data_IF_659163932215
#
_entry.id   IF_659163932215
#
_cell.length_a   1.000
_cell.length_b   1.000
_cell.length_c   1.000
_cell.angle_alpha   90.00
_cell.angle_beta   90.00
_cell.angle_gamma   90.00
#
_symmetry.space_group_name_H-M   'P 1'
#
loop_
_entity.id
_entity.type
_entity.pdbx_description
1 polymer ?
#
# COMPACT_ATOMS: atom_id res chain seq x y z
N UNK A 1 13.77 19.60 34.88
CA UNK A 1 13.96 18.94 34.11
C UNK A 1 13.08 19.44 32.60
N UNK A 2 13.34 20.44 31.78
CA UNK A 2 13.19 20.11 30.45
C UNK A 2 13.40 19.30 29.54
N UNK A 3 12.37 18.06 28.97
CA UNK A 3 12.29 17.61 28.25
C UNK A 3 12.68 17.93 27.22
N UNK A 4 13.53 17.35 26.87
CA UNK A 4 13.97 17.62 25.13
C UNK A 4 13.01 17.18 24.07
N UNK A 5 12.40 17.83 23.69
CA UNK A 5 11.60 17.23 22.65
C UNK A 5 12.06 15.75 21.67
N UNK A 6 11.62 14.64 21.78
CA UNK A 6 12.30 13.53 20.99
C UNK A 6 11.27 13.71 19.77
N UNK A 7 12.49 14.05 18.74
CA UNK A 7 11.76 13.50 17.36
C UNK A 7 11.15 12.26 17.07
N UNK A 8 10.01 12.09 17.17
CA UNK A 8 9.08 10.86 16.71
C UNK A 8 8.84 10.87 15.58
N UNK A 9 9.71 9.80 15.01
CA UNK A 9 9.67 9.56 13.89
C UNK A 9 8.88 7.99 13.87
N UNK A 10 8.64 7.88 12.65
CA UNK A 10 7.41 6.77 12.57
C UNK A 10 8.13 5.81 11.34
N UNK A 11 8.07 4.15 11.41
CA UNK A 11 8.23 4.19 10.26
C UNK A 11 7.41 3.46 9.05
N UNK A 12 7.24 2.64 7.69
CA UNK A 12 6.62 2.90 6.95
C UNK A 12 5.08 1.98 7.13
N UNK A 13 5.22 1.14 8.53
CA UNK A 13 3.79 0.39 8.52
C UNK A 13 2.89 1.42 9.90
N UNK A 14 3.83 2.20 10.88
CA UNK A 14 3.26 3.14 11.40
C UNK A 14 2.59 4.19 10.82
N UNK A 15 3.26 5.06 9.67
CA UNK A 15 3.03 5.66 8.76
C UNK A 15 1.65 5.54 8.40
N UNK A 16 1.62 4.12 8.04
CA UNK A 16 0.57 3.85 6.96
C UNK A 16 -0.77 3.94 8.15
N UNK A 17 -0.61 3.10 9.16
CA UNK A 17 -1.64 2.80 9.80
C UNK A 17 -2.26 4.20 10.84
N UNK A 18 -1.81 5.26 10.54
CA UNK A 18 -1.81 6.50 11.12
C UNK A 18 -2.28 7.28 9.63
N UNK A 19 -2.40 6.97 8.75
CA UNK A 19 -2.94 7.76 7.22
C UNK A 19 -4.16 6.43 6.87
N UNK A 20 -4.55 5.73 7.76
CA UNK A 20 -5.70 4.53 6.85
C UNK A 20 -5.09 4.44 5.44
N UNK A 21 -4.47 3.80 5.52
CA UNK A 21 -3.76 3.41 4.09
C UNK A 21 -2.97 1.96 4.47
N UNK A 22 -2.86 1.30 3.11
CA UNK A 22 -1.93 0.08 3.79
C UNK A 22 -0.36 0.58 3.42
N UNK A 23 0.57 -0.32 3.73
CA UNK A 23 2.22 0.03 3.65
C UNK A 23 2.27 0.37 2.60
N UNK A 24 1.81 -1.05 1.29
CA UNK A 24 2.68 -0.90 0.11
C UNK A 24 1.88 0.04 -0.48
N UNK A 25 0.73 0.54 -0.28
CA UNK A 25 -0.31 1.94 -1.14
C UNK A 25 1.13 3.44 -0.89
N UNK A 26 1.10 2.96 0.48
CA UNK A 26 2.01 4.49 1.01
C UNK A 26 3.33 4.64 0.57
N UNK A 27 3.99 3.31 0.50
CA UNK A 27 5.07 2.85 -0.36
C UNK A 27 5.39 3.55 -1.76
N UNK A 28 4.25 3.09 -2.02
CA UNK A 28 4.27 3.15 -3.79
C UNK A 28 3.85 4.69 -4.38
N UNK A 29 3.01 5.51 -3.35
CA UNK A 29 2.83 7.08 -3.04
C UNK A 29 4.13 7.83 -2.73
N UNK A 30 4.68 7.00 -2.03
CA UNK A 30 6.17 7.75 -1.37
C UNK A 30 7.07 8.03 -2.82
N UNK A 31 7.65 6.64 -3.68
CA UNK A 31 8.43 6.30 -4.69
C UNK A 31 7.94 7.02 -5.57
N UNK A 32 6.74 7.16 -6.02
CA UNK A 32 6.18 8.13 -7.17
C UNK A 32 5.74 9.32 -6.60
N UNK A 33 6.37 10.18 -5.52
CA UNK A 33 6.58 11.65 -5.15
C UNK A 33 4.43 12.05 -5.06
N UNK A 34 3.90 11.29 -4.29
CA UNK A 34 2.18 11.83 -4.47
C UNK A 34 2.47 12.15 -2.99
N UNK A 35 3.12 11.31 -2.19
CA UNK A 35 3.37 11.83 -0.82
C UNK A 35 4.45 12.12 0.05
N UNK A 36 5.03 12.36 1.01
CA UNK A 36 6.08 12.88 1.17
C UNK A 36 6.59 11.75 2.09
N UNK A 37 8.04 11.87 2.53
CA UNK A 37 8.97 11.26 3.32
C UNK A 37 9.72 12.27 4.32
N UNK A 38 10.53 11.57 5.45
CA UNK A 38 11.20 12.56 6.06
C UNK A 38 12.49 12.30 5.48
N UNK A 39 12.76 11.36 5.65
CA UNK A 39 14.46 10.92 5.28
C UNK A 39 14.09 9.31 4.98
N UNK A 40 15.09 8.79 3.90
CA UNK A 40 15.48 7.46 3.81
C UNK A 40 16.35 6.71 4.13
N UNK A 41 16.50 5.76 4.38
CA UNK A 41 17.73 4.72 4.82
C UNK A 41 18.20 3.81 4.19
N UNK A 42 17.30 3.22 3.00
CA UNK A 42 17.08 2.73 1.70
C UNK A 42 16.25 2.84 0.55
N UNK A 43 15.98 1.49 -0.17
CA UNK A 43 15.29 1.33 -1.34
C UNK A 43 13.75 1.67 -0.61
N UNK A 44 13.67 0.87 0.32
CA UNK A 44 12.07 0.58 1.03
C UNK A 44 12.39 0.81 2.67
N UNK A 45 13.31 1.79 3.52
CA UNK A 45 12.92 2.23 4.29
C UNK A 45 13.07 3.50 4.66
N UNK A 46 11.46 3.79 4.36
CA UNK A 46 10.99 5.48 4.56
C UNK A 46 11.00 5.57 5.76
N UNK A 47 11.05 6.59 6.45
CA UNK A 47 11.14 7.26 7.72
C UNK A 47 10.45 8.59 7.84
N UNK A 48 9.16 8.64 8.35
CA UNK A 48 8.04 9.74 8.61
C UNK A 48 8.71 10.66 9.77
N UNK A 49 7.88 11.40 9.81
CA UNK A 49 7.83 12.08 11.23
C UNK A 49 6.73 13.02 11.09
N UNK A 50 6.11 13.53 12.07
CA UNK A 50 4.66 14.10 12.52
C UNK A 50 4.22 15.22 11.42
N UNK A 51 5.37 16.22 11.08
CA UNK A 51 5.02 17.26 9.98
C UNK A 51 4.46 16.52 8.55
N UNK A 52 5.17 15.71 8.22
CA UNK A 52 4.71 15.00 6.90
C UNK A 52 3.74 14.37 6.89
N UNK A 53 3.56 13.71 7.97
CA UNK A 53 1.99 12.50 8.49
C UNK A 53 0.74 13.32 8.85
N UNK A 54 1.24 14.50 9.18
CA UNK A 54 -0.02 15.70 8.55
C UNK A 54 -0.48 15.87 7.45
N UNK A 55 0.79 16.46 6.71
CA UNK A 55 0.75 17.33 5.31
C UNK A 55 -0.16 15.93 3.95
N UNK A 56 0.58 14.79 4.66
CA UNK A 56 -0.22 13.26 3.67
C UNK A 56 -1.63 13.42 4.53
N UNK A 57 -1.89 13.60 5.31
CA UNK A 57 -3.36 13.63 5.98
C UNK A 57 -4.15 14.36 5.55
N UNK A 58 -3.54 15.55 5.65
CA UNK A 58 -4.57 16.79 4.82
C UNK A 58 -4.50 16.65 3.36
N UNK A 59 -3.97 16.26 2.33
CA UNK A 59 -3.65 15.50 1.14
C UNK A 59 -4.83 14.26 0.80
N UNK A 60 -4.46 13.39 1.43
CA UNK A 60 -5.64 12.22 1.65
C UNK A 60 -6.62 12.54 1.96
N UNK A 61 -7.57 13.43 2.95
CA UNK A 61 -8.68 13.98 3.18
C UNK A 61 -9.48 14.82 1.85
N UNK A 62 -8.53 15.16 0.78
CA UNK A 62 -9.26 15.64 -0.17
C UNK A 62 -9.56 14.23 -1.46
N UNK A 63 -11.15 14.03 -1.80
CA UNK A 63 -11.50 13.06 -2.23
C UNK A 63 -10.81 12.79 -3.77
N UNK A 64 -10.43 13.51 -4.50
CA UNK A 64 -9.57 13.71 -5.82
C UNK A 64 -8.42 12.96 -5.57
N UNK A 65 -7.33 13.65 -4.39
CA UNK A 65 -6.12 13.14 -4.13
C UNK A 65 -6.27 11.63 -3.56
N UNK A 66 -7.55 11.19 -2.81
CA UNK A 66 -6.76 10.00 -2.15
C UNK A 66 -7.30 8.78 -3.39
N UNK A 67 -8.66 9.75 -4.47
CA UNK A 67 -8.81 8.58 -5.76
C UNK A 67 -7.48 8.55 -6.62
N UNK A 68 -6.76 9.77 -6.75
CA UNK A 68 -5.15 9.46 -7.59
C UNK A 68 -4.42 8.69 -6.80
N UNK A 69 -4.10 8.78 -5.75
CA UNK A 69 -3.27 7.64 -5.21
C UNK A 69 -4.02 6.10 -5.59
N UNK A 70 -5.10 5.71 -5.12
CA UNK A 70 -5.44 4.57 -5.04
C UNK A 70 -5.50 4.16 -6.70
N UNK A 71 -5.78 4.97 -7.45
CA UNK A 71 -5.66 4.60 -9.26
C UNK A 71 -4.72 4.21 -9.58
N UNK A 72 -3.61 5.32 -9.05
CA UNK A 72 -1.85 4.55 -9.68
C UNK A 72 -1.40 3.44 -8.77
N UNK A 73 -2.42 2.92 -7.57
CA UNK A 73 -1.88 1.93 -6.87
C UNK A 73 -2.81 0.58 -6.91
N UNK A 74 -2.88 -0.05 -7.94
CA UNK A 74 -3.85 -0.82 -7.87
C UNK A 74 -3.81 -1.95 -7.01
N UNK A 75 -5.00 -2.52 -6.66
CA UNK A 75 -4.75 -3.25 -5.46
C UNK A 75 -4.38 -4.51 -5.95
N UNK A 76 -3.07 -5.25 -5.34
CA UNK A 76 -2.39 -5.88 -5.73
C UNK A 76 -2.89 -7.06 -5.82
N UNK A 77 -3.92 -7.72 -7.34
CA UNK A 77 -4.49 -8.73 -7.86
C UNK A 77 -3.92 -9.41 -7.06
N UNK A 78 -4.32 -10.82 -6.19
CA UNK A 78 -4.34 -12.17 -5.82
C UNK A 78 -4.81 -12.47 -7.38
N UNK A 79 -4.34 -12.74 -8.10
CA UNK A 79 -3.99 -13.78 -9.48
C UNK A 79 -4.05 -15.72 -8.83
N UNK A 80 -5.68 -15.55 -8.35
CA UNK A 80 -5.75 -16.68 -7.99
C UNK A 80 -5.85 -17.60 -9.39
N UNK A 81 -5.57 -17.72 -10.02
CA UNK A 81 -6.14 -18.39 -11.62
C UNK A 81 -5.66 -19.70 -10.83
N UNK A 82 -6.78 -20.74 -11.02
CA UNK A 82 -6.45 -21.90 -11.72
C UNK A 82 -7.75 -22.11 -12.73
N UNK A 83 -7.11 -21.82 -14.01
CA UNK A 83 -7.65 -23.35 -14.99
C UNK A 83 -8.69 -23.81 -14.79
N UNK A 84 -9.90 -23.24 -15.87
CA UNK A 84 -10.99 -23.87 -16.70
C UNK A 84 -11.08 -23.51 -17.83
N UNK A 85 -11.33 -24.59 -19.09
CA UNK A 85 -12.18 -25.58 -18.98
C UNK A 85 -11.68 -26.78 -19.66
N UNK A 86 -12.39 -27.90 -19.54
CA UNK A 86 -12.73 -28.74 -20.34
C UNK A 86 -13.80 -29.89 -20.20
N UNK A 87 -14.71 -29.97 -21.17
CA UNK A 87 -15.87 -30.50 -21.34
C UNK A 87 -15.93 -31.88 -21.17
N UNK A 88 -17.06 -32.26 -20.04
CA UNK A 88 -17.61 -34.02 -20.06
C UNK A 88 -17.94 -34.01 -21.91
N UNK A 89 -17.54 -35.29 -22.23
CA UNK A 89 -18.69 -36.18 -23.25
C UNK A 89 -18.18 -37.75 -22.25
N UNK A 90 -19.71 -38.29 -22.58
CA UNK A 90 -19.98 -39.40 -21.84
C UNK A 90 -19.98 -40.78 -22.16
N UNK A 91 -19.78 -41.74 -21.47
CA UNK A 91 -19.78 -42.79 -21.28
C UNK A 91 -19.46 -43.91 -22.86
N UNK A 92 -18.98 -45.62 -22.20
CA UNK A 92 -19.53 -46.57 -22.25
C UNK A 92 -18.27 -47.70 -22.35
N UNK A 93 -18.55 -48.93 -21.90
CA UNK A 93 -17.99 -50.45 -21.02
C UNK A 93 -16.95 -50.75 -21.92
N UNK A 94 -15.69 -51.38 -21.88
CA UNK A 94 -14.97 -52.52 -22.55
C UNK A 94 -14.65 -53.76 -21.71
N UNK A 95 -15.09 -54.73 -22.37
CA UNK A 95 -15.01 -56.27 -22.05
C UNK A 95 -14.54 -56.95 -23.22
N UNK A 96 -13.59 -57.85 -22.95
CA UNK A 96 -13.78 -59.21 -23.65
C UNK A 96 -13.26 -60.36 -22.87
#
# INVERSE_FOLDING_TARGET
MQIRNAVVEYDLKEAAAMLDISPATLKQAVSTGHLQYYYRLGEDDYRFHEASLRANKDFLSQEDSLTQVLSTCPPAETTTEPDAPEEDPPSTPSDP
#
